data_IF_033923319199
#
_entry.id   IF_033923319199
#
_cell.length_a   1.000
_cell.length_b   1.000
_cell.length_c   1.000
_cell.angle_alpha   90.00
_cell.angle_beta   90.00
_cell.angle_gamma   90.00
#
_symmetry.space_group_name_H-M   'P 1'
#
loop_
_entity.id
_entity.type
_entity.pdbx_description
1 polymer ?
#
# COMPACT_ATOMS: atom_id res chain seq x y z
N UNK A 1 -13.29 -31.23 -6.44
CA UNK A 1 -12.33 -30.49 -6.33
C UNK A 1 -13.01 -29.09 -6.07
N UNK A 2 -11.95 -28.31 -4.94
CA UNK A 2 -12.39 -27.39 -4.56
C UNK A 2 -12.17 -25.87 -5.16
N UNK A 3 -13.09 -25.43 -5.69
CA UNK A 3 -12.84 -23.98 -6.21
C UNK A 3 -13.02 -22.81 -4.82
N UNK A 4 -11.55 -21.97 -5.11
CA UNK A 4 -11.94 -20.78 -4.19
C UNK A 4 -11.94 -19.71 -5.07
N UNK A 5 -12.73 -19.05 -4.09
CA UNK A 5 -13.13 -17.35 -4.26
C UNK A 5 -12.35 -16.37 -3.57
N UNK A 6 -11.62 -15.53 -4.24
CA UNK A 6 -10.91 -14.59 -2.96
C UNK A 6 -11.09 -13.09 -3.42
N UNK A 7 -11.33 -12.44 -2.22
CA UNK A 7 -11.32 -10.95 -2.34
C UNK A 7 -10.66 -10.57 -1.36
N UNK A 8 -9.81 -9.09 -1.56
CA UNK A 8 -8.56 -8.77 -0.70
C UNK A 8 -8.92 -7.50 -0.89
N UNK A 9 -8.78 -6.52 0.38
CA UNK A 9 -9.52 -5.20 0.38
C UNK A 9 -8.12 -4.69 1.84
N UNK A 10 -8.13 -3.19 1.60
CA UNK A 10 -7.27 -2.85 2.69
C UNK A 10 -5.55 -1.88 2.16
N UNK A 11 -4.40 -1.92 2.68
CA UNK A 11 -2.88 -1.76 2.16
C UNK A 11 -2.50 -2.94 1.71
N UNK A 12 -1.91 -2.55 1.12
CA UNK A 12 -0.25 -3.48 0.46
C UNK A 12 0.02 -4.85 1.34
N UNK A 13 -0.20 -4.80 2.91
CA UNK A 13 0.20 -5.98 3.16
C UNK A 13 -1.04 -6.66 3.22
N UNK A 14 -2.07 -6.35 3.60
CA UNK A 14 -3.12 -7.29 2.56
C UNK A 14 -3.24 -7.97 1.92
N UNK A 15 -2.62 -7.12 0.67
CA UNK A 15 -2.08 -8.04 -1.20
C UNK A 15 -1.45 -8.69 -0.70
N UNK A 16 -0.15 -8.36 0.10
CA UNK A 16 0.37 -9.20 0.27
C UNK A 16 0.58 -10.73 0.95
N UNK A 17 -0.25 -10.86 2.13
CA UNK A 17 -1.31 -11.74 2.27
C UNK A 17 -2.06 -12.30 1.90
N UNK A 18 -2.77 -12.19 0.95
CA UNK A 18 -3.56 -12.64 -0.66
C UNK A 18 -2.72 -13.68 -1.34
N UNK A 19 -1.44 -12.64 -1.81
CA UNK A 19 -0.46 -13.18 -2.77
C UNK A 19 0.27 -14.21 -1.97
N UNK A 20 0.88 -13.84 -0.85
CA UNK A 20 1.05 -15.31 0.13
C UNK A 20 -0.11 -17.05 0.19
N UNK A 21 -1.01 -16.34 0.11
CA UNK A 21 -2.43 -17.61 0.15
C UNK A 21 -2.00 -18.28 -1.23
N UNK A 22 -2.54 -17.48 -2.39
CA UNK A 22 -2.30 -17.77 -3.55
C UNK A 22 -1.42 -18.58 -3.73
N UNK A 23 -0.49 -18.25 -3.52
CA UNK A 23 0.99 -19.00 -3.52
C UNK A 23 1.00 -20.64 -2.89
N UNK A 24 0.71 -20.35 -1.44
CA UNK A 24 0.35 -21.54 -0.87
C UNK A 24 -1.04 -22.49 -1.07
N UNK A 25 -1.69 -21.68 -1.53
CA UNK A 25 -2.95 -22.78 -2.76
C UNK A 25 -2.54 -22.98 -3.95
N UNK A 26 -1.46 -22.76 -4.31
CA UNK A 26 -1.34 -23.06 -6.23
C UNK A 26 -1.94 -24.12 -6.53
N UNK A 27 -2.23 -25.10 -6.02
CA UNK A 27 -2.96 -26.55 -6.67
C UNK A 27 -4.31 -26.34 -6.44
N UNK A 28 -4.78 -25.26 -6.20
CA UNK A 28 -6.37 -24.94 -5.86
C UNK A 28 -6.68 -24.32 -7.37
N UNK A 29 -8.04 -24.53 -7.91
CA UNK A 29 -8.83 -23.44 -8.87
C UNK A 29 -9.26 -22.31 -7.97
N UNK A 30 -8.53 -21.27 -8.36
CA UNK A 30 -9.07 -19.66 -7.82
C UNK A 30 -10.53 -18.97 -9.20
N UNK A 31 -11.40 -18.95 -8.71
CA UNK A 31 -12.54 -18.23 -9.27
C UNK A 31 -12.57 -16.87 -9.45
N UNK A 32 -13.34 -16.06 -10.58
CA UNK A 32 -13.34 -14.80 -10.47
C UNK A 32 -15.04 -14.79 -9.93
N UNK A 33 -16.11 -15.57 -9.84
CA UNK A 33 -17.06 -15.55 -9.54
C UNK A 33 -17.40 -16.48 -7.90
N UNK A 34 -18.23 -15.51 -6.49
CA UNK A 34 -18.31 -15.88 -5.51
C UNK A 34 -19.15 -17.66 -5.76
N UNK A 35 -20.10 -17.08 -6.55
CA UNK A 35 -20.95 -18.17 -6.90
C UNK A 35 -20.36 -19.45 -7.38
N UNK A 36 -19.40 -19.73 -8.01
CA UNK A 36 -18.93 -20.58 -8.56
C UNK A 36 -17.70 -21.58 -7.67
N UNK A 37 -17.78 -20.57 -6.75
CA UNK A 37 -17.02 -21.40 -5.60
C UNK A 37 -17.35 -21.87 -4.67
N UNK A 38 -16.68 -23.22 -4.18
CA UNK A 38 -16.81 -23.54 -2.71
C UNK A 38 -16.58 -23.28 -1.75
N UNK A 39 -15.20 -22.53 -1.31
CA UNK A 39 -15.28 -21.45 -0.28
C UNK A 39 -14.87 -20.34 -0.84
N UNK A 40 -15.80 -19.45 -0.05
CA UNK A 40 -15.28 -17.93 -0.18
C UNK A 40 -13.82 -17.58 0.79
N UNK A 41 -13.04 -16.49 0.50
CA UNK A 41 -12.39 -15.90 1.41
C UNK A 41 -12.05 -14.43 1.05
N UNK A 42 -12.03 -14.07 1.70
CA UNK A 42 -12.19 -12.57 2.38
C UNK A 42 -11.04 -11.97 3.20
N UNK A 43 -10.09 -10.97 2.55
CA UNK A 43 -9.16 -10.08 3.60
C UNK A 43 -9.56 -8.99 3.82
N UNK A 44 -9.73 -8.76 4.47
CA UNK A 44 -10.23 -7.68 5.59
C UNK A 44 -9.68 -6.44 6.11
N UNK A 45 -10.05 -5.16 6.07
CA UNK A 45 -9.54 -4.19 6.37
C UNK A 45 -10.43 -3.33 7.17
N UNK A 46 -10.21 -2.66 8.42
CA UNK A 46 -11.22 -2.43 9.43
C UNK A 46 -10.68 -1.01 10.00
N UNK A 47 -9.41 -0.04 9.14
CA UNK A 47 -8.76 1.03 9.22
C UNK A 47 -9.26 2.16 9.76
N UNK A 48 -10.30 2.09 9.34
CA UNK A 48 -11.34 3.16 8.76
C UNK A 48 -12.34 3.05 8.74
N UNK A 49 -13.40 3.64 9.55
CA UNK A 49 -15.13 3.39 9.69
C UNK A 49 -16.03 3.07 8.52
N UNK A 50 -15.85 4.04 7.85
CA UNK A 50 -16.25 3.69 6.25
C UNK A 50 -15.57 2.48 5.40
N UNK A 51 -15.01 2.32 5.71
CA UNK A 51 -13.97 0.64 5.23
C UNK A 51 -14.84 -0.30 6.10
N UNK A 52 -14.84 0.23 7.18
CA UNK A 52 -14.91 -1.25 8.24
C UNK A 52 -16.85 -1.28 7.83
N UNK A 53 -17.81 -0.04 7.84
CA UNK A 53 -18.87 -0.47 7.27
C UNK A 53 -19.23 -1.65 6.27
N UNK A 54 -18.45 -1.24 5.17
CA UNK A 54 -18.37 -1.55 4.15
C UNK A 54 -18.19 -3.50 4.17
N UNK A 55 -17.03 -4.15 4.82
CA UNK A 55 -16.26 -5.16 4.72
C UNK A 55 -17.50 -6.16 5.90
N UNK A 56 -18.15 -5.48 6.86
CA UNK A 56 -19.63 -5.81 7.14
C UNK A 56 -20.33 -6.21 6.52
N UNK A 57 -20.89 -5.40 5.43
CA UNK A 57 -22.04 -5.54 4.29
C UNK A 57 -21.18 -6.50 3.28
N UNK A 58 -20.36 -6.72 3.01
CA UNK A 58 -19.77 -7.77 2.23
C UNK A 58 -19.47 -8.81 2.91
N UNK A 59 -18.83 -9.19 4.01
CA UNK A 59 -19.30 -10.33 4.55
C UNK A 59 -20.39 -10.74 5.12
N UNK A 60 -21.64 -9.90 5.09
CA UNK A 60 -23.22 -10.94 5.31
C UNK A 60 -23.18 -11.20 3.92
N UNK A 61 -23.04 -10.04 2.82
CA UNK A 61 -23.09 -10.70 1.55
C UNK A 61 -22.75 -11.97 0.95
N UNK A 62 -21.61 -12.46 1.23
CA UNK A 62 -20.97 -13.65 0.88
C UNK A 62 -21.58 -14.81 2.13
N UNK A 63 -22.12 -14.19 2.84
CA UNK A 63 -22.30 -15.05 3.73
C UNK A 63 -23.56 -15.69 3.72
N UNK A 64 -24.71 -14.84 2.56
CA UNK A 64 -25.68 -15.65 2.21
C UNK A 64 -25.80 -16.01 0.87
N UNK A 65 -24.48 -16.61 0.40
CA UNK A 65 -24.11 -17.22 -0.20
C UNK A 65 -23.55 -18.39 -0.11
N UNK A 66 -23.68 -18.59 1.68
CA UNK A 66 -23.01 -20.42 2.18
C UNK A 66 -24.29 -20.69 2.71
N UNK A 67 -25.53 -20.15 2.36
CA UNK A 67 -26.92 -20.79 2.60
C UNK A 67 -26.70 -22.65 2.17
N UNK A 68 -25.79 -23.12 1.27
CA UNK A 68 -25.70 -24.66 0.90
C UNK A 68 -24.38 -25.03 1.30
N UNK A 69 -23.57 -25.48 0.25
CA UNK A 69 -22.11 -26.60 0.38
C UNK A 69 -20.66 -25.60 0.74
N UNK A 70 -21.10 -24.06 0.95
CA UNK A 70 -20.08 -23.23 0.56
C UNK A 70 -19.51 -22.91 2.23
N UNK A 71 -18.43 -22.46 2.20
CA UNK A 71 -17.62 -21.72 3.30
C UNK A 71 -17.38 -20.93 3.17
N UNK A 72 -17.89 -20.17 4.50
CA UNK A 72 -16.88 -18.44 4.33
C UNK A 72 -15.88 -18.13 5.28
N UNK A 73 -14.80 -18.08 5.31
CA UNK A 73 -13.63 -17.99 5.33
C UNK A 73 -13.64 -16.59 5.39
N UNK A 74 -13.09 -15.47 6.89
CA UNK A 74 -12.69 -14.44 7.06
C UNK A 74 -11.16 -14.39 7.43
N UNK A 75 -10.46 -13.21 6.66
CA UNK A 75 -9.11 -12.97 7.45
C UNK A 75 -8.47 -11.86 7.67
N UNK A 76 -7.36 -11.45 7.61
CA UNK A 76 -7.04 -10.01 7.78
C UNK A 76 -7.44 -9.34 9.02
N UNK A 77 -7.86 -7.41 9.28
CA UNK A 77 -8.18 -7.20 9.82
C UNK A 77 -9.03 -7.00 10.99
N UNK A 78 -9.99 -7.19 10.50
CA UNK A 78 -11.22 -7.77 11.50
C UNK A 78 -11.30 -8.70 11.90
N UNK A 79 -10.93 -9.80 11.52
CA UNK A 79 -10.67 -10.92 12.86
C UNK A 79 -10.27 -11.25 14.48
N UNK A 80 -9.35 -10.15 14.40
CA UNK A 80 -9.38 -10.06 15.98
C UNK A 80 -10.37 -8.64 17.17
N UNK A 81 -10.47 -7.67 16.04
CA UNK A 81 -11.07 -7.00 16.61
C UNK A 81 -12.48 -7.10 17.36
N UNK A 82 -13.06 -7.36 15.98
CA UNK A 82 -14.12 -8.30 15.78
C UNK A 82 -14.92 -9.39 15.51
N UNK A 83 -14.28 -10.00 16.48
CA UNK A 83 -14.17 -11.24 16.55
C UNK A 83 -15.88 -12.05 16.82
N UNK A 84 -16.11 -11.51 18.23
CA UNK A 84 -17.12 -12.07 18.63
C UNK A 84 -18.13 -11.71 17.96
N UNK A 85 -18.47 -9.99 17.38
CA UNK A 85 -19.41 -9.79 16.52
C UNK A 85 -19.80 -10.13 14.86
N UNK A 86 -18.49 -10.99 14.58
CA UNK A 86 -18.57 -11.47 13.47
C UNK A 86 -19.02 -13.28 13.69
N UNK A 87 -18.54 -13.68 14.70
CA UNK A 87 -18.98 -14.93 15.32
C UNK A 87 -20.63 -14.59 15.65
N UNK A 88 -20.90 -13.82 16.19
CA UNK A 88 -22.62 -13.65 16.43
C UNK A 88 -23.28 -13.76 15.58
N UNK A 89 -22.86 -12.93 14.41
CA UNK A 89 -23.78 -12.21 13.51
C UNK A 89 -23.69 -13.22 12.17
N UNK A 90 -22.82 -14.12 12.24
CA UNK A 90 -22.43 -15.28 10.71
C UNK A 90 -21.45 -16.30 11.32
N UNK A 91 -21.95 -16.98 12.30
CA UNK A 91 -21.81 -18.19 12.90
C UNK A 91 -21.12 -19.25 12.28
N UNK A 92 -21.37 -19.54 10.58
CA UNK A 92 -21.01 -20.61 10.11
C UNK A 92 -19.87 -19.91 9.27
N UNK A 93 -19.40 -18.45 10.08
CA UNK A 93 -18.12 -18.17 9.21
C UNK A 93 -17.01 -18.67 10.31
N UNK A 94 -15.58 -19.04 9.36
CA UNK A 94 -14.66 -19.70 9.76
C UNK A 94 -13.57 -17.99 10.04
N UNK A 95 -13.01 -17.48 11.28
CA UNK A 95 -12.38 -16.68 11.46
C UNK A 95 -11.12 -16.94 11.85
N UNK A 96 -10.27 -16.66 10.92
CA UNK A 96 -8.73 -17.40 11.31
C UNK A 96 -7.30 -16.77 10.47
N UNK A 97 -6.61 -16.45 11.23
CA UNK A 97 -5.35 -15.67 10.56
C UNK A 97 -4.97 -16.15 9.04
N UNK A 98 -4.19 -15.50 8.54
CA UNK A 98 -4.08 -15.48 6.85
C UNK A 98 -3.23 -16.86 6.86
N UNK A 99 -2.36 -16.93 7.95
CA UNK A 99 -1.14 -17.92 7.78
C UNK A 99 -1.60 -19.12 8.05
N UNK A 100 -2.77 -19.49 8.72
CA UNK A 100 -3.30 -20.67 9.40
C UNK A 100 -4.45 -21.30 8.05
N UNK A 101 -4.82 -20.22 7.63
CA UNK A 101 -5.77 -20.71 6.11
C UNK A 101 -5.12 -21.80 5.26
N UNK A 102 -3.60 -21.37 4.57
CA UNK A 102 -3.71 -22.67 3.97
C UNK A 102 -3.09 -24.01 4.38
N UNK A 103 -3.26 -24.16 6.02
CA UNK A 103 -3.28 -25.53 6.51
C UNK A 103 -4.90 -26.08 6.58
N UNK A 104 -5.66 -24.99 6.99
CA UNK A 104 -6.75 -25.34 7.07
C UNK A 104 -7.44 -26.17 5.85
N UNK A 105 -7.29 -25.39 4.74
CA UNK A 105 -7.88 -25.61 3.33
C UNK A 105 -7.30 -27.04 3.02
N UNK A 106 -5.92 -27.52 3.04
CA UNK A 106 -5.48 -28.20 2.51
C UNK A 106 -5.76 -29.88 3.30
N UNK A 107 -6.15 -29.29 4.71
CA UNK A 107 -6.38 -30.27 5.97
C UNK A 107 -8.20 -31.21 5.36
N UNK A 108 -8.87 -29.91 4.73
CA UNK A 108 -10.57 -30.56 4.39
C UNK A 108 -10.86 -30.50 3.38
N UNK A 109 -10.31 -30.12 2.07
CA UNK A 109 -10.48 -29.75 0.60
C UNK A 109 -8.85 -30.01 0.06
N UNK A 110 -9.80 -31.56 -1.38
CA UNK A 110 -8.40 -31.43 -2.01
C UNK A 110 -8.04 -30.68 -3.17
N UNK A 111 -6.91 -30.37 -3.79
CA UNK A 111 -6.41 -29.71 -5.26
C UNK A 111 -7.33 -29.38 -6.00
N UNK A 112 -7.36 -29.30 -7.25
CA UNK A 112 -8.03 -29.33 -8.25
C UNK A 112 -6.93 -29.76 -9.37
N UNK A 113 -6.89 -30.07 -10.61
CA UNK A 113 -6.29 -30.42 -11.57
C UNK A 113 -6.25 -29.41 -12.55
N UNK A 114 -5.53 -28.48 -13.14
CA UNK A 114 -4.95 -27.79 -14.32
C UNK A 114 -5.24 -26.33 -13.40
N UNK A 115 -4.58 -25.99 -12.64
CA UNK A 115 -4.23 -24.78 -12.01
C UNK A 115 -3.40 -23.05 -13.09
N UNK A 116 -4.14 -22.42 -13.79
CA UNK A 116 -3.76 -21.13 -14.46
C UNK A 116 -2.81 -20.15 -13.28
N UNK A 117 -1.33 -20.33 -13.79
CA UNK A 117 -0.55 -19.61 -13.23
C UNK A 117 -0.68 -17.70 -13.90
N UNK A 118 -1.39 -17.19 -12.56
CA UNK A 118 -1.25 -15.41 -12.74
C UNK A 118 0.47 -15.15 -13.02
N UNK A 119 0.87 -14.38 -13.99
CA UNK A 119 2.11 -13.93 -13.77
C UNK A 119 2.22 -12.70 -13.66
N UNK A 120 2.03 -12.38 -12.09
CA UNK A 120 1.70 -10.69 -11.68
C UNK A 120 3.45 -10.04 -11.74
N UNK A 121 3.24 -9.75 -12.79
CA UNK A 121 4.30 -8.10 -12.68
C UNK A 121 4.61 -7.17 -11.82
N UNK A 122 3.59 -7.21 -10.90
CA UNK A 122 4.06 -6.18 -9.40
C UNK A 122 3.74 -7.73 -8.40
N UNK A 123 4.61 -7.77 -7.35
CA UNK A 123 4.66 -8.32 -6.00
C UNK A 123 4.80 -7.51 -5.03
N UNK A 124 4.16 -7.92 -4.07
CA UNK A 124 4.50 -7.75 -2.44
C UNK A 124 5.02 -8.47 -1.28
N UNK A 125 6.04 -7.88 -1.07
CA UNK A 125 7.00 -9.05 -0.08
C UNK A 125 6.85 -8.02 1.45
N UNK A 126 6.10 -8.94 2.43
CA UNK A 126 5.86 -8.67 4.09
C UNK A 126 7.35 -8.77 4.67
N UNK A 127 7.48 -7.49 4.97
CA UNK A 127 9.17 -7.65 5.89
C UNK A 127 9.09 -7.72 7.36
N UNK A 128 7.41 -7.26 7.72
CA UNK A 128 7.42 -7.57 9.05
C UNK A 128 5.77 -7.36 9.63
N UNK A 129 5.39 -7.76 10.07
CA UNK A 129 4.06 -7.83 10.82
C UNK A 129 4.06 -6.60 12.22
N UNK A 130 3.21 -6.29 12.56
CA UNK A 130 3.11 -5.38 13.83
C UNK A 130 3.63 -3.81 13.84
N UNK A 131 3.62 -3.22 14.60
CA UNK A 131 4.22 -1.81 15.14
C UNK A 131 5.07 -1.30 16.05
N UNK A 132 5.62 -0.56 15.64
CA UNK A 132 6.81 0.06 17.42
C UNK A 132 5.81 1.42 17.73
N UNK A 133 5.00 1.89 17.04
CA UNK A 133 4.61 3.16 17.32
C UNK A 133 3.13 2.70 18.27
N UNK A 134 3.07 4.13 18.75
CA UNK A 134 1.96 4.47 20.00
C UNK A 134 0.53 5.32 19.57
N UNK A 135 0.55 5.50 18.40
CA UNK A 135 -0.15 6.20 18.23
C UNK A 135 -1.63 6.62 18.81
N UNK A 136 -2.01 7.24 19.39
CA UNK A 136 -3.45 7.55 20.02
C UNK A 136 -4.79 6.88 19.21
N UNK A 137 -4.67 7.31 17.89
CA UNK A 137 -6.16 6.89 17.01
C UNK A 137 -5.74 5.34 16.20
N UNK A 138 -4.67 4.93 16.33
CA UNK A 138 -4.25 3.94 15.41
C UNK A 138 -4.44 2.39 16.38
N UNK A 139 -5.94 2.08 15.24
CA UNK A 139 -6.34 0.22 15.75
C UNK A 139 -5.26 -0.69 15.22
N UNK A 140 -4.23 -0.37 14.42
CA UNK A 140 -3.47 -1.24 14.34
C UNK A 140 -2.40 -1.91 14.71
N UNK A 141 -2.06 -1.28 16.38
CA UNK A 141 -1.69 -2.09 17.06
C UNK A 141 -2.03 -3.17 17.62
N UNK A 142 -3.45 -2.71 17.74
CA UNK A 142 -4.26 -3.94 18.52
C UNK A 142 -4.71 -4.98 17.86
N UNK A 143 -4.74 -4.95 16.38
CA UNK A 143 -4.64 -5.68 15.41
C UNK A 143 -3.14 -6.79 15.37
N UNK A 144 -2.52 -5.94 15.36
CA UNK A 144 -1.29 -6.53 14.00
C UNK A 144 -0.46 -7.06 15.25
N UNK A 145 -0.37 -6.53 16.41
CA UNK A 145 0.64 -6.21 17.67
C UNK A 145 2.08 -5.70 17.62
N UNK A 146 2.90 -6.06 18.41
CA UNK A 146 4.22 -5.82 18.32
C UNK A 146 5.44 -6.03 17.40
N UNK A 147 5.87 -5.42 16.55
CA UNK A 147 7.23 -5.47 15.43
C UNK A 147 7.67 -6.78 15.67
N UNK A 148 7.12 -7.49 14.70
CA UNK A 148 7.87 -9.05 14.40
C UNK A 148 8.56 -9.08 13.05
N UNK A 149 10.13 -8.36 12.99
CA UNK A 149 10.44 -8.87 11.70
C UNK A 149 10.99 -9.77 11.20
N UNK A 150 11.02 -10.20 10.07
CA UNK A 150 11.44 -11.54 9.44
C UNK A 150 12.98 -11.19 9.07
N UNK A 151 13.71 -12.28 8.55
CA UNK A 151 15.17 -12.78 8.69
C UNK A 151 14.97 -12.19 6.86
N UNK A 152 16.25 -10.95 7.10
CA UNK A 152 16.52 -10.73 5.72
C UNK A 152 17.05 -12.20 4.57
N UNK A 153 17.62 -12.87 4.72
CA UNK A 153 17.37 -13.86 4.21
C UNK A 153 16.29 -14.51 3.27
N UNK A 154 15.09 -14.55 4.68
CA UNK A 154 14.05 -15.28 3.88
C UNK A 154 13.34 -14.05 2.99
N UNK A 155 13.33 -13.06 3.27
CA UNK A 155 13.16 -11.56 2.23
C UNK A 155 13.45 -12.03 1.27
N UNK A 156 14.77 -11.91 1.00
CA UNK A 156 15.80 -12.33 -0.05
C UNK A 156 15.36 -13.07 -0.88
N UNK A 157 15.27 -14.69 -0.79
CA UNK A 157 14.89 -15.59 -1.04
C UNK A 157 13.23 -15.37 -1.71
N UNK A 158 12.40 -14.69 -0.75
CA UNK A 158 10.79 -14.87 -1.62
C UNK A 158 10.71 -13.96 -2.48
N UNK A 159 11.98 -12.72 -2.67
CA UNK A 159 12.13 -11.26 -3.40
C UNK A 159 12.58 -12.53 -4.39
N UNK A 160 13.38 -13.06 -4.87
CA UNK A 160 14.23 -14.06 -5.89
C UNK A 160 13.18 -14.77 -6.61
N UNK A 161 12.37 -15.69 -5.85
CA UNK A 161 11.73 -16.47 -5.84
C UNK A 161 10.14 -15.66 -6.86
N UNK A 162 9.46 -13.99 -6.65
CA UNK A 162 8.83 -13.75 -7.30
C UNK A 162 9.32 -13.16 -8.69
N UNK A 163 10.65 -12.30 -8.72
CA UNK A 163 11.23 -12.06 -9.73
C UNK A 163 11.22 -13.05 -10.48
N UNK A 164 11.73 -14.68 -9.98
CA UNK A 164 11.78 -15.83 -11.31
C UNK A 164 10.52 -15.97 -11.91
N UNK A 165 8.98 -16.07 -10.86
CA UNK A 165 8.02 -16.14 -11.47
C UNK A 165 7.39 -15.11 -12.20
N UNK A 166 8.17 -13.85 -12.90
CA UNK A 166 8.41 -12.82 -13.86
C UNK A 166 7.84 -11.56 -13.27
N UNK A 167 7.53 -11.00 -11.75
CA UNK A 167 7.47 -9.90 -11.23
C UNK A 167 8.88 -8.64 -11.32
N UNK A 168 8.49 -7.59 -11.96
CA UNK A 168 9.31 -6.51 -12.35
C UNK A 168 9.11 -5.35 -11.41
N UNK A 169 8.11 -5.86 -10.31
CA UNK A 169 8.02 -4.73 -9.48
C UNK A 169 7.71 -4.98 -7.76
N UNK A 170 8.74 -5.08 -7.33
CA UNK A 170 8.95 -6.06 -5.96
C UNK A 170 8.42 -4.42 -4.49
N UNK A 171 7.03 -4.58 -3.74
CA UNK A 171 7.07 -3.84 -2.45
C UNK A 171 7.23 -4.18 -1.20
N UNK A 172 8.20 -3.68 -0.93
CA UNK A 172 8.45 -4.56 0.51
C UNK A 172 7.39 -3.52 1.54
N UNK A 173 6.74 -4.35 2.15
CA UNK A 173 5.36 -3.71 2.75
C UNK A 173 5.66 -4.18 4.27
N UNK A 174 5.36 -3.46 5.08
CA UNK A 174 4.89 -3.44 6.55
C UNK A 174 3.82 -2.36 6.93
N UNK A 175 3.43 -2.58 8.61
CA UNK A 175 2.88 -1.21 9.09
C UNK A 175 3.67 -0.04 8.85
N UNK A 176 5.12 -0.06 9.57
CA UNK A 176 6.03 0.75 9.13
C UNK A 176 7.08 0.11 8.89
N UNK A 177 7.95 0.17 7.61
CA UNK A 177 8.95 -0.68 6.97
C UNK A 177 10.46 0.21 7.65
N UNK A 178 9.86 1.46 8.33
CA UNK A 178 10.83 2.40 9.00
C UNK A 178 11.64 1.61 10.11
N UNK A 179 10.92 0.82 11.07
CA UNK A 179 11.00 0.38 11.88
C UNK A 179 11.65 -1.28 11.52
N UNK A 180 12.02 -1.81 10.15
CA UNK A 180 12.53 -2.79 10.22
C UNK A 180 13.21 -3.05 10.84
N UNK A 181 13.40 -4.50 11.58
CA UNK A 181 14.99 -4.85 12.15
C UNK A 181 15.29 -4.83 13.60
N UNK A 182 14.53 -3.09 14.26
CA UNK A 182 14.69 -2.99 15.32
C UNK A 182 14.64 -4.03 16.76
N UNK A 183 14.19 -4.98 16.22
CA UNK A 183 13.65 -5.96 16.99
C UNK A 183 15.10 -7.31 16.80
N UNK A 184 15.65 -6.78 16.15
CA UNK A 184 16.74 -7.94 15.45
C UNK A 184 18.02 -7.79 15.71
N UNK A 185 18.01 -6.00 15.93
CA UNK A 185 19.32 -5.47 15.68
C UNK A 185 19.74 -5.17 14.71
N UNK A 186 18.56 -5.20 13.61
CA UNK A 186 18.54 -4.85 12.19
C UNK A 186 18.05 -3.60 11.64
N UNK A 187 18.40 -2.96 10.37
CA UNK A 187 18.21 -2.19 10.04
C UNK A 187 17.46 -1.83 8.46
N UNK A 188 16.10 -1.02 8.27
CA UNK A 188 15.80 -1.66 6.85
C UNK A 188 16.98 -1.03 5.82
N UNK A 189 17.86 0.07 5.43
CA UNK A 189 18.90 -0.05 4.50
C UNK A 189 19.96 -1.18 4.64
N UNK A 190 20.32 -1.69 5.89
CA UNK A 190 20.54 -3.32 5.50
C UNK A 190 20.14 -4.48 4.57
N UNK A 191 18.74 -4.51 5.07
CA UNK A 191 17.49 -5.30 4.20
C UNK A 191 17.09 -4.94 2.30
N UNK A 192 17.54 -3.54 2.39
CA UNK A 192 17.52 -3.15 1.55
C UNK A 192 18.43 -3.29 0.33
N UNK A 193 19.53 -2.74 0.98
CA UNK A 193 21.25 -3.00 0.38
C UNK A 193 20.91 -4.64 -0.34
N UNK A 194 20.37 -5.75 0.99
CA UNK A 194 20.51 -7.09 0.68
C UNK A 194 19.61 -7.43 -0.83
N UNK A 195 18.39 -6.88 -0.89
CA UNK A 195 17.51 -7.64 -1.52
C UNK A 195 17.72 -6.48 -2.95
N UNK A 196 18.73 -5.92 -3.18
CA UNK A 196 18.94 -4.80 -4.10
C UNK A 196 20.50 -4.98 -5.07
N UNK A 197 21.48 -6.04 -4.44
CA UNK A 197 22.50 -6.83 -4.39
C UNK A 197 22.02 -7.66 -5.53
N UNK A 198 21.02 -8.44 -5.42
CA UNK A 198 20.50 -9.56 -5.97
C UNK A 198 20.54 -9.23 -7.67
N UNK A 199 20.95 -9.82 -8.37
CA UNK A 199 21.35 -10.12 -9.98
C UNK A 199 20.46 -10.39 -10.41
N UNK A 200 19.26 -9.74 -10.73
CA UNK A 200 18.15 -9.73 -11.53
C UNK A 200 17.74 -8.52 -11.95
N UNK A 201 16.41 -8.45 -12.94
CA UNK A 201 16.22 -7.31 -13.38
C UNK A 201 14.73 -7.09 -12.60
N UNK A 202 14.72 -6.38 -11.44
CA UNK A 202 13.24 -5.55 -11.23
C UNK A 202 13.17 -4.31 -10.42
N UNK A 203 12.54 -3.69 -10.19
CA UNK A 203 12.42 -2.47 -9.26
C UNK A 203 12.07 -2.77 -8.00
N UNK A 204 12.54 -1.43 -6.83
CA UNK A 204 11.64 -2.06 -5.38
C UNK A 204 10.94 -0.36 -5.23
N UNK A 205 9.55 -0.83 -4.60
CA UNK A 205 9.13 0.43 -4.05
C UNK A 205 9.63 -0.54 -2.31
N UNK A 206 9.56 0.74 -1.78
CA UNK A 206 9.83 1.08 0.08
C UNK A 206 8.09 1.14 0.04
N UNK A 207 7.86 0.17 1.20
CA UNK A 207 6.55 1.09 1.83
C UNK A 207 6.59 1.96 2.52
N UNK A 208 5.80 2.17 3.62
CA UNK A 208 5.67 3.46 4.52
C UNK A 208 6.77 3.33 5.38
N UNK A 209 7.20 4.66 5.80
CA UNK A 209 7.93 4.91 6.78
C UNK A 209 7.54 5.90 7.68
N UNK A 210 7.83 6.16 9.01
CA UNK A 210 7.18 6.98 10.06
C UNK A 210 8.04 8.06 9.99
N UNK A 211 7.60 9.50 9.58
CA UNK A 211 8.83 10.07 10.01
C UNK A 211 9.45 10.01 11.24
N UNK A 212 9.32 9.23 12.40
CA UNK A 212 10.22 9.12 13.44
C UNK A 212 11.17 8.00 13.86
N UNK A 213 10.62 7.50 12.67
CA UNK A 213 11.98 6.01 12.02
C UNK A 213 12.68 7.07 11.10
N UNK A 214 12.50 8.09 10.62
CA UNK A 214 13.23 8.40 9.45
C UNK A 214 15.07 9.33 9.51
N UNK A 215 14.82 9.67 11.24
CA UNK A 215 15.90 10.57 11.53
C UNK A 215 16.81 9.58 11.92
N UNK A 216 16.92 8.40 12.07
CA UNK A 216 17.56 7.35 12.84
C UNK A 216 18.41 6.84 11.27
N UNK A 217 17.55 6.40 10.30
CA UNK A 217 18.31 6.07 9.11
C UNK A 217 18.40 7.02 7.57
N UNK A 218 18.47 8.44 7.35
CA UNK A 218 18.03 8.91 6.65
C UNK A 218 19.48 9.08 5.92
N UNK A 219 20.18 9.52 6.19
CA UNK A 219 21.93 9.14 5.74
C UNK A 219 21.94 7.40 5.08
N UNK A 220 21.53 6.65 5.89
CA UNK A 220 22.43 5.06 5.09
C UNK A 220 20.65 4.74 3.81
N UNK A 221 20.02 5.36 4.41
CA UNK A 221 18.52 5.14 3.33
C UNK A 221 18.84 5.87 1.92
N UNK A 222 19.37 7.12 1.79
CA UNK A 222 20.18 8.03 0.76
C UNK A 222 21.26 7.17 0.24
N UNK A 223 21.76 6.48 0.85
CA UNK A 223 23.35 5.65 0.52
C UNK A 223 22.29 4.69 -0.20
N UNK A 224 21.44 3.95 0.16
CA UNK A 224 20.71 2.64 -0.43
C UNK A 224 19.58 3.27 -1.26
N UNK A 225 18.99 3.98 -1.59
CA UNK A 225 18.05 5.01 -2.78
C UNK A 225 19.31 5.62 -4.09
N UNK A 226 20.72 5.76 -3.96
CA UNK A 226 21.27 5.53 -5.39
C UNK A 226 21.32 4.39 -6.29
N UNK A 227 20.90 3.02 -5.55
CA UNK A 227 20.60 1.99 -6.38
C UNK A 227 19.54 2.28 -7.34
N UNK A 228 19.79 1.95 -9.17
CA UNK A 228 18.69 2.05 -9.69
C UNK A 228 17.75 1.14 -9.64
N UNK A 229 17.94 0.12 -8.81
CA UNK A 229 16.94 -0.88 -8.22
C UNK A 229 15.94 -0.38 -7.22
N UNK A 230 15.84 0.82 -7.04
CA UNK A 230 14.96 1.50 -6.56
C UNK A 230 14.24 2.80 -6.84
N UNK A 231 13.16 2.51 -7.02
CA UNK A 231 11.91 3.66 -6.92
C UNK A 231 12.71 5.18 -6.19
N UNK A 232 12.38 6.35 -7.04
CA UNK A 232 13.38 7.78 -6.08
C UNK A 232 11.53 8.08 -5.69
N UNK A 233 10.75 7.48 -4.55
CA UNK A 233 9.64 7.41 -3.71
C UNK A 233 9.51 7.21 -2.59
N UNK A 234 9.35 7.90 -1.88
CA UNK A 234 9.14 7.81 -0.05
C UNK A 234 7.70 8.12 -0.14
N UNK A 235 7.05 7.24 0.97
CA UNK A 235 5.84 7.41 1.55
C UNK A 235 6.03 7.87 3.16
N UNK A 236 5.85 8.80 3.85
CA UNK A 236 5.93 9.54 4.77
C UNK A 236 4.46 10.16 5.56
N UNK A 237 3.99 9.51 6.42
CA UNK A 237 2.54 10.21 7.00
C UNK A 237 3.18 11.03 7.74
N UNK A 238 2.81 11.85 7.41
CA UNK A 238 3.17 13.53 8.28
C UNK A 238 1.90 13.52 9.43
N UNK A 239 0.51 13.19 9.19
CA UNK A 239 -0.89 13.76 9.95
C UNK A 239 -1.23 14.61 10.10
N UNK A 240 -0.58 15.78 10.48
CA UNK A 240 -0.71 16.94 10.85
C UNK A 240 0.35 18.27 10.63
N UNK A 241 0.35 19.54 10.49
CA UNK A 241 1.19 20.53 10.48
C UNK A 241 1.10 21.01 11.97
N UNK A 242 0.60 20.60 12.67
CA UNK A 242 0.50 21.27 14.21
C UNK A 242 1.25 20.50 14.93
N UNK A 243 2.09 21.05 15.89
CA UNK A 243 2.93 19.89 16.88
C UNK A 243 2.67 19.59 17.95
N UNK A 244 1.43 20.63 18.04
CA UNK A 244 0.20 20.06 19.16
C UNK A 244 -0.86 19.20 19.05
N UNK A 245 -1.11 19.10 17.88
CA UNK A 245 -1.64 17.86 17.38
C UNK A 245 -1.14 16.93 17.13
N UNK A 246 0.74 16.93 16.41
CA UNK A 246 1.32 15.32 16.46
C UNK A 246 1.29 14.77 18.01
N UNK A 247 1.64 15.78 19.11
CA UNK A 247 1.92 15.54 20.36
C UNK A 247 0.57 14.53 20.82
N UNK A 248 -0.99 15.37 20.74
CA UNK A 248 -2.18 14.25 21.25
C UNK A 248 -1.99 13.33 19.98
N UNK A 249 -1.82 13.01 19.22
CA UNK A 249 -1.79 12.02 18.37
C UNK A 249 -0.61 10.71 18.72
N UNK A 250 -0.11 11.65 19.97
CA UNK A 250 1.34 10.10 20.49
C UNK A 250 2.44 10.37 19.46
N UNK A 251 2.20 11.36 17.89
CA UNK A 251 3.66 11.36 17.01
C UNK A 251 4.79 11.92 17.57
N UNK A 252 5.71 11.23 18.32
CA UNK A 252 6.93 12.19 18.82
C UNK A 252 8.12 12.36 17.79
N UNK A 253 8.18 13.13 17.08
CA UNK A 253 8.68 13.85 16.22
C UNK A 253 9.00 15.44 16.03
N UNK A 254 9.98 15.89 15.40
CA UNK A 254 9.67 17.72 15.22
C UNK A 254 9.68 17.56 13.87
N UNK A 255 8.77 18.65 13.54
CA UNK A 255 8.55 18.98 12.60
C UNK A 255 9.64 19.67 11.73
N UNK A 256 10.24 19.99 12.12
CA UNK A 256 11.76 20.89 11.86
C UNK A 256 12.38 20.40 10.99
N UNK A 257 13.08 19.20 12.06
CA UNK A 257 13.89 17.68 11.89
C UNK A 257 13.51 17.08 10.53
N UNK A 258 11.97 16.97 10.23
CA UNK A 258 11.14 15.92 9.14
C UNK A 258 11.56 16.78 7.93
N UNK A 259 11.51 18.06 8.25
CA UNK A 259 11.60 18.65 6.73
C UNK A 259 12.87 19.04 6.44
N UNK A 260 13.51 19.26 7.71
CA UNK A 260 15.37 18.93 7.35
C UNK A 260 15.62 17.72 6.40
N UNK A 261 15.29 16.47 6.98
CA UNK A 261 15.18 15.27 6.26
C UNK A 261 14.31 15.26 4.98
N UNK A 262 13.87 15.77 4.89
CA UNK A 262 12.84 16.05 3.19
C UNK A 262 14.26 16.92 2.25
N UNK A 263 14.58 17.94 3.01
CA UNK A 263 15.17 19.01 2.26
C UNK A 263 16.45 18.12 2.02
N UNK A 264 17.84 17.26 2.58
CA UNK A 264 18.60 16.83 2.63
C UNK A 264 18.46 15.63 1.81
N UNK A 265 17.06 14.66 1.46
CA UNK A 265 16.83 13.86 0.41
C UNK A 265 16.49 14.45 -0.82
N UNK A 266 15.91 15.57 -0.70
CA UNK A 266 15.44 16.41 -2.30
C UNK A 266 16.77 17.13 -2.56
N UNK A 267 17.87 16.93 -2.09
CA UNK A 267 19.15 17.55 -2.47
C UNK A 267 19.83 16.43 -3.15
N UNK A 268 20.15 15.61 -3.05
CA UNK A 268 20.60 14.04 -4.00
C UNK A 268 19.54 13.42 -4.84
N UNK A 269 18.15 13.61 -4.84
CA UNK A 269 17.19 12.89 -5.41
C UNK A 269 16.41 14.07 -6.36
N UNK A 270 16.65 15.15 -6.83
CA UNK A 270 16.04 16.35 -7.37
C UNK A 270 14.44 16.14 -7.53
N UNK A 271 14.43 15.29 -8.53
CA UNK A 271 12.97 15.00 -8.74
C UNK A 271 11.97 13.30 -7.65
N UNK A 272 12.25 13.35 -6.26
CA UNK A 272 11.93 12.65 -6.11
C UNK A 272 10.23 12.66 -5.72
N UNK A 273 9.32 11.53 -5.67
CA UNK A 273 8.17 11.47 -5.78
C UNK A 273 8.13 11.35 -3.93
N UNK A 274 7.39 12.50 -3.43
CA UNK A 274 6.87 12.39 -2.00
C UNK A 274 5.30 11.81 -1.82
N UNK A 275 4.84 10.73 -1.13
CA UNK A 275 3.68 10.76 -0.74
C UNK A 275 3.56 10.94 0.82
N UNK A 276 2.53 11.49 1.16
CA UNK A 276 2.02 11.98 2.34
C UNK A 276 0.39 11.38 3.07
N UNK A 277 0.25 11.22 4.37
CA UNK A 277 -0.76 11.34 4.73
C UNK A 277 -0.85 12.31 5.64
N UNK A 278 -2.22 12.54 5.43
CA UNK A 278 -2.86 13.38 6.86
C UNK A 278 -4.36 13.34 7.24
N UNK A 279 -4.21 13.77 8.38
CA UNK A 279 -5.93 13.32 9.46
C UNK A 279 -6.20 14.35 10.16
N UNK A 280 -7.77 15.06 9.32
CA UNK A 280 -8.02 16.15 9.63
C UNK A 280 -9.37 15.90 10.55
N UNK A 281 -9.50 16.55 11.26
CA UNK A 281 -10.58 16.23 12.59
C UNK A 281 -10.51 16.13 13.27
N UNK A 282 -8.55 15.36 13.57
CA UNK A 282 -8.35 15.36 15.16
C UNK A 282 -9.38 15.41 16.54
N UNK A 283 -9.43 14.84 17.36
CA UNK A 283 -9.83 15.42 18.50
C UNK A 283 -8.89 16.91 19.09
N UNK A 284 -9.59 17.89 19.30
CA UNK A 284 -9.13 19.40 19.66
C UNK A 284 -8.32 19.96 18.64
N UNK A 285 -8.45 19.46 17.51
CA UNK A 285 -7.64 20.61 16.16
C UNK A 285 -8.17 21.75 15.93
N UNK A 286 -8.14 22.79 16.66
CA UNK A 286 -8.25 24.26 16.26
C UNK A 286 -8.37 24.58 14.59
N UNK A 287 -8.76 25.50 14.14
CA UNK A 287 -8.76 26.57 13.31
C UNK A 287 -7.42 27.15 12.56
N UNK A 288 -6.28 26.99 13.62
CA UNK A 288 -5.03 27.35 13.85
C UNK A 288 -4.32 26.12 13.78
N UNK A 289 -4.39 25.22 13.78
CA UNK A 289 -3.58 23.96 13.71
C UNK A 289 -4.19 23.57 12.28
N UNK A 290 -5.14 23.38 11.87
CA UNK A 290 -5.70 23.31 10.38
C UNK A 290 -5.10 24.26 9.08
N UNK A 291 -4.60 25.34 9.65
CA UNK A 291 -4.10 26.47 9.07
C UNK A 291 -2.32 25.96 9.09
N UNK A 292 -1.88 25.40 10.17
CA UNK A 292 -0.32 25.04 10.19
C UNK A 292 -0.47 23.70 8.97
N UNK A 293 -1.36 22.61 9.32
CA UNK A 293 -1.61 21.53 8.03
C UNK A 293 -1.59 22.48 6.66
N UNK A 294 -2.20 23.02 6.65
CA UNK A 294 -2.31 23.66 5.39
C UNK A 294 -1.10 24.43 4.60
N UNK A 295 -0.36 25.10 5.73
CA UNK A 295 0.76 25.98 4.96
C UNK A 295 1.81 24.62 5.53
N UNK A 296 2.43 22.82 6.16
CA UNK A 296 2.79 22.51 5.92
C UNK A 296 2.45 21.36 4.26
N UNK A 297 1.49 21.61 3.79
CA UNK A 297 1.18 20.93 2.87
C UNK A 297 2.07 22.09 1.74
N UNK A 298 1.91 23.07 1.66
CA UNK A 298 2.77 24.12 0.58
C UNK A 298 4.34 24.09 0.86
N UNK A 299 4.33 23.73 1.97
CA UNK A 299 5.86 24.00 1.85
C UNK A 299 6.42 22.27 1.17
N UNK A 300 5.75 21.56 2.32
CA UNK A 300 6.42 19.98 1.09
C UNK A 300 6.07 19.44 0.24
N UNK A 301 5.02 19.92 -0.42
CA UNK A 301 4.62 20.05 -1.97
C UNK A 301 4.05 18.56 -2.11
N UNK A 302 4.05 17.62 -1.66
CA UNK A 302 3.94 15.95 -2.21
C UNK A 302 2.99 15.95 -3.45
N UNK A 303 3.61 14.78 -3.98
CA UNK A 303 2.72 14.43 -4.95
C UNK A 303 1.45 13.76 -4.68
N UNK A 304 1.51 12.90 -3.59
CA UNK A 304 0.79 11.69 -3.55
C UNK A 304 0.06 12.65 -2.22
N UNK A 305 -1.55 12.45 -1.99
CA UNK A 305 -1.55 12.83 -0.28
C UNK A 305 -3.11 11.75 -0.02
N UNK A 306 -2.88 10.84 1.13
CA UNK A 306 -3.98 10.38 1.58
C UNK A 306 -4.64 11.34 2.34
N UNK A 307 -6.02 11.83 2.69
CA UNK A 307 -6.21 13.08 3.31
C UNK A 307 -7.76 12.02 3.87
N UNK A 308 -7.38 11.42 5.30
CA UNK A 308 -8.71 10.91 5.81
C UNK A 308 -9.02 11.73 7.01
N UNK A 309 -10.55 11.79 7.30
CA UNK A 309 -11.16 11.89 8.16
C UNK A 309 -11.07 11.23 9.40
N UNK A 310 -11.12 11.68 10.89
CA UNK A 310 -10.48 11.40 11.98
C UNK A 310 -12.11 10.17 12.14
N UNK A 311 -12.00 9.20 12.27
CA UNK A 311 -12.82 8.43 12.97
C UNK A 311 -12.63 7.71 13.93
N UNK A 312 -12.92 7.98 15.22
CA UNK A 312 -13.05 6.67 16.28
C UNK A 312 -13.22 5.46 16.33
N UNK A 313 -11.89 4.96 17.13
CA UNK A 313 -11.55 3.32 16.92
C UNK A 313 -11.60 2.79 18.60
N UNK A 314 -12.55 1.61 18.25
CA UNK A 314 -12.49 0.92 20.06
C UNK A 314 -11.66 0.94 20.69
N UNK A 315 -10.61 0.65 21.31
CA UNK A 315 -9.88 0.11 22.32
C UNK A 315 -8.40 1.53 21.85
N UNK A 316 -8.74 2.43 21.52
CA UNK A 316 -7.66 3.57 21.05
C UNK A 316 -7.63 4.69 22.03
N UNK A 317 -6.84 5.21 22.26
CA UNK A 317 -6.76 6.32 23.68
C UNK A 317 -8.01 7.46 22.79
N UNK A 318 -7.72 7.87 21.64
CA UNK A 318 -8.48 8.68 20.85
C UNK A 318 -10.10 8.65 20.81
N UNK A 319 -10.43 7.17 21.37
CA UNK A 319 -12.05 6.94 21.25
C UNK A 319 -13.00 8.13 22.13
N UNK A 320 -12.10 7.85 23.23
CA UNK A 320 -12.74 8.75 24.42
C UNK A 320 -12.84 10.17 24.15
N UNK A 321 -11.76 10.68 22.85
CA UNK A 321 -11.51 12.36 23.27
C UNK A 321 -13.09 13.04 22.41
N UNK A 322 -13.01 14.33 22.61
CA UNK A 322 -14.01 15.04 22.19
C UNK A 322 -14.14 15.11 20.56
N UNK A 323 -15.54 15.22 19.77
CA UNK A 323 -15.28 14.72 18.63
C UNK A 323 -15.51 16.17 17.72
N UNK A 324 -14.43 16.83 17.28
CA UNK A 324 -15.21 18.08 15.83
C UNK A 324 -16.59 17.89 15.03
N UNK A 325 -17.32 18.80 14.83
CA UNK A 325 -18.57 18.48 14.47
C UNK A 325 -17.88 17.99 12.45
N UNK A 326 -19.03 17.24 12.28
CA UNK A 326 -18.75 16.53 10.58
C UNK A 326 -18.68 17.71 9.94
N UNK A 327 -19.55 18.36 10.04
CA UNK A 327 -19.70 19.51 8.85
C UNK A 327 -17.65 20.14 8.80
N UNK A 328 -17.58 20.88 10.31
CA UNK A 328 -16.22 21.47 10.10
C UNK A 328 -14.74 20.38 9.07
N UNK A 329 -15.32 19.12 9.53
CA UNK A 329 -14.45 18.30 9.33
C UNK A 329 -14.14 18.21 7.91
N UNK A 330 -15.61 17.93 7.04
CA UNK A 330 -15.63 17.97 5.70
C UNK A 330 -15.30 19.34 5.18
N UNK A 331 -15.23 20.25 5.41
CA UNK A 331 -14.86 21.52 5.05
C UNK A 331 -13.37 21.24 5.08
N UNK A 332 -12.87 21.04 6.33
CA UNK A 332 -11.37 20.61 6.30
C UNK A 332 -10.98 19.91 5.36
N UNK A 333 -11.14 18.97 4.85
CA UNK A 333 -10.82 17.59 4.12
C UNK A 333 -11.32 18.33 2.90
N UNK A 334 -12.24 18.77 2.50
CA UNK A 334 -12.56 19.30 0.74
C UNK A 334 -11.37 20.49 0.80
N UNK A 335 -11.37 21.51 1.85
CA UNK A 335 -9.77 22.34 1.78
C UNK A 335 -8.24 21.89 1.20
N UNK A 336 -8.43 21.36 1.82
CA UNK A 336 -6.83 20.42 2.15
C UNK A 336 -6.57 19.54 0.77
N UNK A 337 -7.66 18.35 0.40
CA UNK A 337 -7.75 18.64 -1.14
C UNK A 337 -7.92 19.17 -2.38
N UNK A 338 -8.37 20.16 -1.95
CA UNK A 338 -8.58 21.23 -3.43
C UNK A 338 -7.03 22.16 -3.67
N UNK A 339 -6.80 22.26 -2.23
CA UNK A 339 -4.85 22.81 -2.30
C UNK A 339 -3.97 21.63 -2.67
N UNK A 340 -4.15 20.69 -2.16
CA UNK A 340 -3.14 19.19 -2.75
C UNK A 340 -3.40 19.37 -4.13
N UNK A 341 -4.80 19.26 -4.94
CA UNK A 341 -4.68 18.61 -6.29
C UNK A 341 -4.19 20.08 -7.21
N UNK A 342 -4.19 21.70 -6.63
CA UNK A 342 -3.20 22.62 -7.00
C UNK A 342 -1.51 22.23 -7.02
N UNK A 343 -1.71 21.70 -6.05
CA UNK A 343 0.23 21.55 -5.71
C UNK A 343 0.80 20.67 -6.84
N UNK A 344 0.07 19.38 -7.09
CA UNK A 344 0.28 18.01 -7.46
C UNK A 344 0.25 18.42 -9.53
N UNK A 345 -0.93 19.68 -9.87
CA UNK A 345 -0.82 19.88 -10.84
C UNK A 345 0.39 20.37 -11.20
N UNK A 346 0.76 21.46 -10.48
CA UNK A 346 2.15 22.01 -10.77
C UNK A 346 3.11 21.24 -10.91
N UNK A 347 3.57 20.62 -9.43
CA UNK A 347 4.84 19.32 -9.75
C UNK A 347 4.28 18.53 -10.91
N UNK A 348 3.61 18.08 -11.04
CA UNK A 348 2.79 17.18 -12.71
C UNK A 348 3.71 18.16 -13.72
N UNK A 349 3.60 19.51 -14.04
CA UNK A 349 3.69 20.55 -15.12
C UNK A 349 5.40 20.16 -15.41
N UNK A 350 6.34 20.11 -14.26
CA UNK A 350 7.60 20.06 -14.67
C UNK A 350 8.06 19.12 -15.88
N UNK A 351 7.02 17.83 -15.77
CA UNK A 351 7.21 16.74 -17.00
C UNK A 351 6.77 17.00 -17.96
N UNK A 352 6.29 17.68 -18.04
CA UNK A 352 5.40 17.98 -19.62
C UNK A 352 6.82 18.12 -20.91
N UNK A 353 6.57 17.40 -21.92
CA UNK A 353 7.90 17.21 -22.71
C UNK A 353 8.50 16.34 -22.80
N UNK A 354 8.46 16.15 -21.48
CA UNK A 354 9.82 15.41 -21.28
C UNK A 354 9.98 13.89 -21.68
N UNK A 355 10.78 13.37 -22.50
CA UNK A 355 11.30 11.74 -22.76
C UNK A 355 11.80 11.11 -21.44
N UNK A 356 11.37 10.00 -21.36
CA UNK A 356 11.57 9.03 -20.30
C UNK A 356 11.32 7.32 -20.55
N UNK A 357 12.02 6.67 -19.89
CA UNK A 357 11.82 5.29 -19.39
C UNK A 357 10.84 4.83 -18.51
N UNK A 358 9.61 4.13 -19.13
CA UNK A 358 8.85 3.64 -17.83
C UNK A 358 8.48 2.39 -18.16
N UNK A 359 8.25 1.59 -16.88
CA UNK A 359 7.51 0.01 -16.55
C UNK A 359 6.33 -0.22 -16.98
N UNK A 360 6.15 -0.52 -17.86
CA UNK A 360 4.17 -0.86 -17.98
C UNK A 360 4.04 -1.97 -16.64
N UNK A 361 3.14 -1.75 -16.09
CA UNK A 361 2.40 -2.38 -14.66
C UNK A 361 1.27 -3.23 -14.74
N UNK A 362 0.33 -2.49 -15.63
CA UNK A 362 -1.31 -2.55 -15.49
C UNK A 362 -1.88 -1.83 -16.04
N UNK A 363 -3.07 -3.25 -16.57
CA UNK A 363 -4.07 -2.21 -17.45
C UNK A 363 -4.69 -1.07 -16.99
N UNK A 364 -4.79 -0.23 -17.85
CA UNK A 364 -5.58 0.93 -17.24
C UNK A 364 -6.79 0.95 -17.69
N UNK A 365 -7.58 2.03 -17.98
CA UNK A 365 -9.04 1.87 -18.17
C UNK A 365 -9.62 1.94 -19.52
N UNK A 366 -10.26 1.43 -20.56
CA UNK A 366 -10.26 2.02 -21.78
C UNK A 366 -9.40 1.39 -23.00
N UNK A 367 -9.08 0.25 -23.16
CA UNK A 367 -8.22 -0.07 -23.66
C UNK A 367 -6.49 0.79 -23.36
N UNK A 368 -5.80 1.09 -22.13
CA UNK A 368 -4.79 1.80 -21.90
C UNK A 368 -4.16 1.04 -20.82
N UNK A 369 -2.81 1.59 -21.09
CA UNK A 369 -1.92 1.02 -20.23
C UNK A 369 -1.30 1.76 -18.68
N UNK A 370 -1.08 1.76 -17.45
CA UNK A 370 -0.76 2.24 -16.72
C UNK A 370 1.16 1.83 -16.69
N UNK A 371 1.86 3.08 -17.10
CA UNK A 371 3.28 2.60 -16.48
C UNK A 371 3.99 3.54 -15.31
N UNK A 372 5.05 3.25 -14.68
CA UNK A 372 5.41 3.90 -13.93
C UNK A 372 7.15 4.20 -14.26
N UNK A 373 7.59 5.42 -14.31
CA UNK A 373 9.06 5.46 -14.61
C UNK A 373 9.53 5.47 -12.93
N UNK A 374 10.75 5.68 -13.08
CA UNK A 374 11.87 5.55 -11.94
C UNK A 374 11.66 6.11 -10.75
N UNK A 375 10.85 7.23 -10.47
CA UNK A 375 10.33 8.27 -9.70
C UNK A 375 8.92 7.79 -9.48
N UNK A 376 8.32 6.22 -9.95
CA UNK A 376 7.34 5.75 -9.19
C UNK A 376 6.11 7.08 -9.22
N UNK A 377 6.17 7.94 -10.87
CA UNK A 377 5.16 8.12 -11.19
C UNK A 377 3.91 7.81 -12.05
N UNK A 378 2.56 7.66 -11.96
CA UNK A 378 2.59 6.71 -12.91
C UNK A 378 2.02 7.50 -14.48
N UNK A 379 1.91 7.02 -15.34
CA UNK A 379 1.95 7.46 -16.40
C UNK A 379 0.75 6.68 -17.42
N UNK A 380 -0.24 7.14 -17.97
CA UNK A 380 -1.42 6.26 -18.67
C UNK A 380 -0.55 6.84 -20.02
N UNK A 381 -0.94 5.36 -21.05
CA UNK A 381 -0.31 5.29 -22.67
C UNK A 381 -1.94 4.67 -23.19
N UNK A 382 -2.30 5.47 -24.77
CA UNK A 382 -3.27 4.39 -24.90
C UNK A 382 -2.77 3.26 -25.53
N UNK A 383 -3.24 2.22 -25.34
CA UNK A 383 -2.94 0.96 -26.16
C UNK A 383 -2.70 -0.11 -25.10
N UNK A 384 -2.54 -1.00 -25.48
CA UNK A 384 -2.61 -2.66 -24.71
C UNK A 384 -0.90 -2.82 -25.19
N UNK A 385 -0.39 -2.59 -23.87
CA UNK A 385 0.70 -3.15 -23.52
C UNK A 385 1.71 -4.12 -23.17
N UNK A 386 2.88 -5.12 -23.36
CA UNK A 386 3.06 -5.89 -22.89
C UNK A 386 3.54 -5.55 -21.24
N UNK A 387 2.90 -6.02 -20.48
CA UNK A 387 3.08 -5.85 -19.00
C UNK A 387 4.81 -6.18 -18.64
N UNK A 388 5.72 -5.76 -17.91
CA UNK A 388 6.68 -6.02 -17.73
C UNK A 388 8.00 -5.26 -18.64
N UNK A 389 7.46 -5.03 -19.64
CA UNK A 389 8.47 -4.20 -20.43
C UNK A 389 8.38 -2.85 -19.93
N UNK A 390 9.96 -2.15 -20.38
CA UNK A 390 10.01 -1.15 -20.21
C UNK A 390 9.73 -0.06 -21.76
N UNK A 391 9.15 0.86 -21.74
CA UNK A 391 8.72 1.60 -23.45
C UNK A 391 9.41 3.30 -22.42
N UNK A 392 10.13 3.70 -23.85
CA UNK A 392 9.83 5.04 -23.94
C UNK A 392 8.80 6.23 -24.16
N UNK A 393 8.50 7.01 -23.71
CA UNK A 393 7.50 7.72 -23.26
C UNK A 393 7.80 9.11 -23.23
N UNK A 394 6.80 10.35 -24.34
CA UNK A 394 6.70 11.83 -23.87
C UNK A 394 5.59 11.91 -23.47
N UNK A 395 5.66 13.04 -22.55
CA UNK A 395 4.58 12.94 -21.64
C UNK A 395 4.03 14.30 -22.50
N UNK A 396 2.63 13.92 -22.86
CA UNK A 396 2.37 14.81 -23.80
C UNK A 396 1.12 15.66 -23.36
N UNK A 397 0.61 15.24 -21.80
CA UNK A 397 -0.70 15.89 -20.95
C UNK A 397 -0.31 15.51 -19.50
N UNK A 398 -0.56 16.14 -18.55
CA UNK A 398 -0.39 16.40 -17.22
C UNK A 398 -2.06 16.66 -16.34
N UNK A 399 -2.61 15.64 -15.56
CA UNK A 399 -3.39 15.48 -14.50
C UNK A 399 -2.85 15.75 -12.82
N UNK A 400 -3.64 16.14 -12.05
CA UNK A 400 -3.05 15.94 -10.79
C UNK A 400 -2.76 14.90 -10.05
N UNK A 401 -2.88 13.62 -10.71
CA UNK A 401 -2.64 12.25 -10.04
C UNK A 401 -2.02 11.49 -11.11
N UNK A 402 -1.98 11.62 -12.26
CA UNK A 402 -0.98 10.57 -13.24
C UNK A 402 -0.30 11.78 -14.29
N UNK A 403 0.23 11.38 -15.19
CA UNK A 403 0.45 12.00 -16.44
C UNK A 403 0.03 11.10 -17.64
N UNK A 404 -0.04 11.91 -18.83
CA UNK A 404 -0.73 11.14 -20.06
C UNK A 404 0.51 11.32 -20.96
N UNK A 405 1.20 10.28 -21.23
CA UNK A 405 2.26 9.82 -22.51
C UNK A 405 2.03 9.04 -23.82
N UNK A 406 2.79 9.46 -24.94
CA UNK A 406 2.86 8.99 -25.93
C UNK A 406 4.01 7.95 -26.16
N UNK A 407 3.60 6.86 -27.21
CA UNK A 407 5.19 6.36 -27.56
C UNK A 407 5.75 6.39 -28.44
N UNK A 408 7.53 6.85 -28.33
CA UNK A 408 8.21 7.11 -28.98
C UNK A 408 8.52 6.33 -29.65
N UNK A 409 8.34 6.43 -31.23
CA UNK A 409 8.21 6.07 -32.76
C UNK A 409 9.58 4.97 -32.74
N UNK A 410 9.99 4.86 -31.98
CA UNK A 410 11.38 3.60 -32.11
C UNK A 410 10.77 2.15 -31.84
N UNK A 411 9.85 1.67 -30.81
CA UNK A 411 9.05 0.81 -30.35
C UNK A 411 7.54 0.02 -31.72
N UNK A 412 7.38 0.80 -32.50
CA UNK A 412 6.46 0.80 -32.96
C UNK A 412 5.86 -0.85 -34.07
N UNK A 413 7.45 -1.60 -34.15
CA UNK A 413 7.38 -2.36 -35.05
C UNK A 413 7.89 -3.93 -33.98
N UNK A 414 8.61 -3.85 -33.53
CA UNK A 414 9.23 -5.10 -32.59
C UNK A 414 8.05 -5.46 -31.71
N UNK A 415 6.66 -4.62 -31.51
CA UNK A 415 5.91 -5.77 -30.09
C UNK A 415 4.49 -6.00 -30.59
N UNK A 416 4.36 -6.03 -32.17
CA UNK A 416 3.13 -6.67 -32.91
C UNK A 416 3.33 -7.50 -33.23
N UNK A 417 4.73 -8.16 -33.66
CA UNK A 417 5.24 -9.53 -34.27
C UNK A 417 4.99 -10.75 -33.78
N UNK A 418 4.92 -10.73 -32.25
CA UNK A 418 4.81 -11.92 -31.28
C UNK A 418 3.36 -12.19 -31.14
N UNK A 419 2.53 -11.74 -31.90
CA UNK A 419 1.20 -12.02 -30.85
C UNK A 419 0.11 -12.80 -32.47
N UNK A 420 0.63 -13.47 -32.91
CA UNK A 420 0.55 -14.45 -34.12
C UNK A 420 0.47 -15.83 -33.62
#
# INVERSE_FOLDING_TARGET
>A
MAKIYVETYGCALNQSEMEYLKDALQDYQFVYRAENADILLINTCVVIESTEKRMFKRIRALYELCQTDKELIVTGCACKPFHDTISSNFPNARLMKYDQVPQYITSFYRPGANVTKENNVRASVKIADGCKGFCSYCIVRLIRGELKSRHIDDIVKEVESKVEKGAKQILLTGQDVGVYGLDKGLRLPELINAVTSLDRNFIVRIGMINPSALDDIVDELIHSFKSPKIYKFLHLPVQSGSARILHLMGRNYSLSHFMNNIAKIRAEFKDLTLSTDFIVGFPYETDHDFKLTLSLLKRLKPLKVNITRFSKREGTDAYHMPQIPHGKVKERSRALTLEHHRIAYFENKKWLGRKLSALAIEKGKGCSTVLYNDFYRPIVVQGELKLGCRYDVIISEITPTYLIGNLTANFTQTAIIEAH
#
